data_IF_148724197724
#
_entry.id   IF_148724197724
#
_cell.length_a   1.000
_cell.length_b   1.000
_cell.length_c   1.000
_cell.angle_alpha   90.00
_cell.angle_beta   90.00
_cell.angle_gamma   90.00
#
_symmetry.space_group_name_H-M   'P 1'
#
loop_
_entity.id
_entity.type
_entity.pdbx_description
1 polymer ?
#
# COMPACT_ATOMS: atom_id res chain seq x y z
N UNK A 1 -28.38 20.38 45.68
CA UNK A 1 -26.93 20.28 45.69
C UNK A 1 -26.24 21.37 45.07
N UNK A 2 -25.16 22.25 45.73
CA UNK A 2 -24.94 23.42 45.47
C UNK A 2 -24.25 23.28 44.34
N UNK A 3 -23.69 24.37 43.87
CA UNK A 3 -22.91 24.49 42.30
C UNK A 3 -22.06 24.32 41.96
N UNK A 4 -20.63 24.54 43.37
CA UNK A 4 -20.15 24.08 43.67
C UNK A 4 -19.26 22.96 43.44
N UNK A 5 -19.98 21.85 44.24
CA UNK A 5 -20.03 20.27 44.29
C UNK A 5 -20.08 19.94 43.25
N UNK A 6 -21.35 19.95 41.61
CA UNK A 6 -21.66 19.87 40.76
C UNK A 6 -19.82 19.98 39.94
N UNK A 7 -19.50 21.46 40.09
CA UNK A 7 -18.16 22.13 39.69
C UNK A 7 -16.78 20.76 39.75
N UNK A 8 -16.81 20.48 41.06
CA UNK A 8 -15.87 20.00 41.21
C UNK A 8 -16.13 18.19 40.87
N UNK A 9 -17.18 17.61 40.71
CA UNK A 9 -17.72 16.27 40.71
C UNK A 9 -17.04 16.30 39.11
N UNK A 10 -17.91 17.10 37.98
CA UNK A 10 -17.20 17.42 36.51
C UNK A 10 -15.86 17.41 36.82
N UNK A 11 -14.82 18.47 37.21
CA UNK A 11 -13.53 18.37 37.14
C UNK A 11 -13.06 17.04 37.88
N UNK A 12 -13.37 16.33 38.31
CA UNK A 12 -12.60 15.11 38.95
C UNK A 12 -12.86 13.89 37.92
N UNK A 13 -14.32 13.71 37.06
CA UNK A 13 -14.61 13.27 35.93
C UNK A 13 -13.48 13.28 34.55
N UNK A 14 -13.62 14.53 34.29
CA UNK A 14 -13.05 14.53 33.66
C UNK A 14 -11.00 14.54 33.59
N UNK A 15 -10.67 14.73 34.85
CA UNK A 15 -9.61 14.51 35.04
C UNK A 15 -9.03 12.64 35.45
N UNK A 16 -10.38 11.94 35.54
CA UNK A 16 -10.38 10.66 35.53
C UNK A 16 -10.27 9.77 33.91
N UNK A 17 -11.05 10.69 33.20
CA UNK A 17 -11.19 10.15 31.69
C UNK A 17 -9.73 10.58 31.10
N UNK A 18 -9.19 11.72 31.03
CA UNK A 18 -8.04 11.88 30.97
C UNK A 18 -6.81 11.39 30.99
N UNK A 19 -6.92 10.21 32.69
CA UNK A 19 -5.60 9.20 32.94
C UNK A 19 -6.33 8.26 32.36
N UNK A 20 -7.46 7.77 32.55
CA UNK A 20 -7.77 6.72 31.16
C UNK A 20 -7.17 6.56 29.96
N UNK A 21 -7.62 7.39 29.26
CA UNK A 21 -7.29 8.13 27.98
C UNK A 21 -5.76 7.63 27.68
N UNK A 22 -4.98 8.52 28.82
CA UNK A 22 -3.14 8.64 28.37
C UNK A 22 -2.69 6.81 28.91
N UNK A 23 -3.57 6.33 30.06
CA UNK A 23 -3.03 5.26 30.30
C UNK A 23 -3.24 3.73 29.05
N UNK A 24 -4.51 4.00 28.37
CA UNK A 24 -4.92 3.31 27.36
C UNK A 24 -3.47 3.64 26.08
N UNK A 25 -3.28 4.72 26.28
CA UNK A 25 -2.49 4.93 25.15
C UNK A 25 -0.73 4.57 25.16
N UNK A 26 -0.57 4.59 26.61
CA UNK A 26 0.62 3.88 26.91
C UNK A 26 0.86 2.29 26.82
N UNK A 27 -0.26 1.43 27.25
CA UNK A 27 -0.83 0.34 27.23
C UNK A 27 -0.67 -0.06 25.45
N UNK A 28 -1.14 0.49 24.28
CA UNK A 28 -1.16 0.56 22.92
C UNK A 28 0.09 0.81 22.72
N UNK A 29 0.87 1.97 22.77
CA UNK A 29 1.94 2.21 22.44
C UNK A 29 3.24 1.15 22.43
N UNK A 30 2.99 0.32 24.00
CA UNK A 30 4.37 -0.90 24.75
C UNK A 30 3.73 -2.48 23.92
N UNK A 31 2.06 -2.40 23.43
CA UNK A 31 1.84 -3.23 22.60
C UNK A 31 2.51 -3.44 21.07
N UNK A 32 2.16 -1.99 20.77
CA UNK A 32 2.87 -2.02 18.82
C UNK A 32 4.75 -2.12 19.32
N UNK A 33 5.14 -1.58 20.67
CA UNK A 33 7.14 -1.79 20.42
C UNK A 33 7.15 -3.45 20.63
N UNK A 34 6.45 -4.22 21.19
CA UNK A 34 6.57 -5.26 21.42
C UNK A 34 6.87 -6.38 19.93
N UNK A 35 5.54 -5.58 19.49
CA UNK A 35 5.50 -6.56 17.85
C UNK A 35 5.64 -6.16 16.66
N UNK A 36 5.96 -5.16 16.76
CA UNK A 36 6.25 -4.48 15.69
C UNK A 36 8.08 -4.60 16.01
N UNK A 37 8.42 -4.49 14.57
CA UNK A 37 9.82 -4.50 13.80
C UNK A 37 10.07 -3.73 13.10
N UNK A 38 11.33 -3.51 12.74
CA UNK A 38 12.17 -2.92 11.67
C UNK A 38 12.99 -3.78 10.74
N UNK A 39 12.82 -3.26 9.57
CA UNK A 39 13.63 -4.30 8.42
C UNK A 39 14.48 -3.55 7.64
N UNK A 40 15.73 -4.70 8.05
CA UNK A 40 17.27 -4.43 7.01
C UNK A 40 17.41 -5.22 6.02
N UNK A 41 17.70 -4.45 5.13
CA UNK A 41 17.49 -4.97 3.47
C UNK A 41 19.44 -5.08 3.05
N UNK A 42 20.35 -5.99 3.37
CA UNK A 42 21.61 -5.82 2.92
C UNK A 42 22.14 -4.93 4.20
N UNK A 43 22.08 -5.10 5.35
CA UNK A 43 22.20 -4.34 6.73
C UNK A 43 21.81 -2.79 6.61
N UNK A 44 20.69 -2.58 6.16
CA UNK A 44 20.42 -1.18 5.86
C UNK A 44 19.15 -1.20 6.33
N UNK A 45 18.94 -0.06 7.01
CA UNK A 45 16.98 0.02 7.37
C UNK A 45 16.67 0.00 6.24
N UNK A 46 15.37 -0.26 5.86
CA UNK A 46 14.68 -0.21 4.28
C UNK A 46 13.03 -0.11 5.10
N UNK A 47 12.74 -0.24 6.11
CA UNK A 47 11.20 -0.44 6.63
C UNK A 47 11.15 -0.73 8.15
N UNK A 48 10.00 -1.16 8.38
CA UNK A 48 9.23 -1.63 9.20
C UNK A 48 8.11 -2.55 8.97
N UNK A 49 7.78 -3.33 9.93
CA UNK A 49 6.73 -4.57 9.97
C UNK A 49 6.33 -4.97 11.03
N UNK A 50 4.96 -5.70 11.12
CA UNK A 50 4.60 -6.27 12.24
C UNK A 50 4.34 -7.83 12.29
N UNK A 51 4.47 -8.47 13.68
CA UNK A 51 4.29 -9.46 13.91
C UNK A 51 3.29 -10.43 13.77
N UNK A 52 2.63 -10.67 12.95
CA UNK A 52 0.80 -11.59 13.39
C UNK A 52 0.58 -12.49 13.88
N UNK A 53 1.27 -13.44 13.83
CA UNK A 53 1.26 -14.78 13.86
C UNK A 53 2.20 -15.21 15.56
N UNK A 54 1.85 -16.10 16.54
CA UNK A 54 2.62 -16.55 17.32
C UNK A 54 3.79 -17.28 17.33
N UNK A 55 4.02 -18.01 15.51
CA UNK A 55 5.24 -18.46 15.02
C UNK A 55 6.12 -17.77 14.48
N UNK A 56 5.61 -16.61 14.13
CA UNK A 56 6.81 -15.39 13.61
C UNK A 56 6.57 -15.22 12.43
N UNK A 57 5.44 -15.05 11.74
CA UNK A 57 5.34 -14.46 11.02
C UNK A 57 5.16 -13.06 10.91
N UNK A 58 5.83 -12.16 9.85
CA UNK A 58 6.00 -10.66 9.75
C UNK A 58 5.20 -10.08 8.75
N UNK A 59 4.08 -9.51 8.92
CA UNK A 59 3.95 -8.58 7.86
C UNK A 59 4.16 -7.34 7.80
N UNK A 60 4.74 -6.82 6.22
CA UNK A 60 5.20 -5.71 5.39
C UNK A 60 5.15 -5.29 4.43
N UNK A 61 5.49 -4.14 3.78
CA UNK A 61 5.31 -3.94 2.32
C UNK A 61 6.11 -4.49 2.01
N UNK A 62 5.65 -4.94 0.15
CA UNK A 62 6.62 -5.53 -0.49
C UNK A 62 7.41 -4.92 -1.10
N UNK A 63 7.39 -3.74 -1.71
CA UNK A 63 8.83 -2.80 -1.63
C UNK A 63 9.85 -2.48 -0.49
N UNK A 64 9.58 -1.94 0.26
CA UNK A 64 10.37 -2.84 1.76
C UNK A 64 11.50 -4.14 1.04
N UNK A 65 11.33 -4.86 0.72
CA UNK A 65 12.35 -6.17 0.44
C UNK A 65 12.07 -6.72 -0.82
N UNK A 66 11.39 -5.85 -2.35
CA UNK A 66 11.40 -6.41 -3.47
C UNK A 66 13.00 -6.38 -3.74
N UNK A 67 13.80 -5.69 -3.58
CA UNK A 67 15.19 -5.81 -3.59
C UNK A 67 16.17 -6.35 -3.28
N UNK A 68 15.49 -7.19 -2.20
CA UNK A 68 16.59 -8.06 -0.94
C UNK A 68 17.17 -8.83 -2.00
N UNK A 69 18.64 -8.47 -2.19
CA UNK A 69 19.34 -9.80 -2.56
C UNK A 69 20.21 -10.48 -2.21
N UNK A 70 20.23 -10.63 -0.93
CA UNK A 70 20.89 -11.74 -0.12
C UNK A 70 21.04 -12.06 1.13
N UNK A 71 20.25 -10.76 2.34
CA UNK A 71 19.99 -10.99 3.50
C UNK A 71 18.69 -9.77 3.86
N UNK A 72 17.84 -10.77 4.84
CA UNK A 72 16.47 -9.86 5.24
C UNK A 72 16.91 -9.99 6.73
N UNK A 73 17.28 -9.04 7.73
CA UNK A 73 16.95 -9.17 8.89
C UNK A 73 15.57 -8.29 9.22
N UNK A 74 15.79 -8.73 10.65
CA UNK A 74 14.58 -7.96 11.51
C UNK A 74 15.04 -8.15 13.00
N UNK A 75 14.78 -6.50 13.13
CA UNK A 75 15.30 -5.64 14.39
C UNK A 75 13.70 -5.69 15.54
N UNK A 76 14.13 -6.48 16.24
CA UNK A 76 12.82 -6.62 17.39
C UNK A 76 13.49 -5.65 18.99
N UNK A 77 12.68 -4.87 19.65
CA UNK A 77 12.83 -4.00 20.80
C UNK A 77 12.93 -5.20 21.55
N UNK A 78 12.11 -6.33 21.74
CA UNK A 78 11.63 -7.29 22.71
C UNK A 78 12.52 -8.75 22.27
N UNK A 79 12.99 -8.99 21.05
CA UNK A 79 13.25 -10.19 20.11
C UNK A 79 14.86 -10.09 20.08
N UNK A 80 15.51 -8.71 19.63
CA UNK A 80 16.91 -8.37 19.61
C UNK A 80 16.41 -8.39 17.70
N UNK A 81 17.88 -9.00 17.23
CA UNK A 81 18.36 -9.37 15.31
C UNK A 81 18.17 -10.67 15.14
N UNK A 82 17.11 -10.24 14.25
CA UNK A 82 16.56 -12.10 13.63
C UNK A 82 16.92 -12.38 12.49
N UNK A 83 16.87 -13.28 11.83
CA UNK A 83 17.27 -13.57 10.27
C UNK A 83 15.92 -13.87 9.73
N UNK A 84 15.55 -13.07 9.19
CA UNK A 84 14.00 -13.04 8.27
C UNK A 84 14.33 -14.26 6.56
N UNK A 85 13.05 -14.53 6.54
CA UNK A 85 13.33 -15.37 5.43
C UNK A 85 11.69 -14.88 3.96
N UNK A 86 11.89 -14.58 3.13
CA UNK A 86 10.73 -14.05 2.20
C UNK A 86 9.86 -15.81 2.16
N UNK A 87 8.56 -15.88 2.56
CA UNK A 87 7.88 -16.56 2.44
C UNK A 87 6.92 -16.23 1.30
N UNK A 88 5.85 -15.26 1.17
CA UNK A 88 4.77 -14.57 0.13
C UNK A 88 5.09 -13.61 -0.03
N UNK A 89 4.81 -12.73 -1.65
CA UNK A 89 4.85 -11.52 -1.38
C UNK A 89 3.66 -11.56 -2.36
N UNK A 90 2.61 -10.25 -2.39
CA UNK A 90 0.97 -9.42 -3.20
C UNK A 90 1.99 -8.22 -3.30
N UNK A 91 2.31 -8.17 -4.87
CA UNK A 91 2.65 -7.09 -5.48
C UNK A 91 1.52 -5.85 -5.86
N UNK A 92 0.47 -6.22 -5.55
CA UNK A 92 -1.00 -5.58 -6.04
C UNK A 92 -1.29 -4.73 -4.91
N UNK A 93 -1.30 -5.53 -3.73
CA UNK A 93 -1.82 -4.58 -2.87
C UNK A 93 -0.20 -4.32 -1.55
N UNK A 94 0.71 -4.37 -2.09
CA UNK A 94 2.38 -3.75 -2.19
C UNK A 94 2.43 -4.40 -0.48
N UNK A 95 2.15 -6.18 0.00
CA UNK A 95 2.15 -6.78 1.12
C UNK A 95 3.12 -7.85 0.57
N UNK A 96 4.18 -8.28 1.74
CA UNK A 96 5.22 -9.17 1.67
C UNK A 96 4.69 -9.68 3.13
N UNK A 97 5.11 -11.30 3.35
CA UNK A 97 5.55 -12.01 4.66
C UNK A 97 7.01 -12.44 4.39
N UNK A 98 7.37 -12.35 5.86
CA UNK A 98 8.29 -12.81 6.38
C UNK A 98 8.13 -13.80 7.45
N UNK A 99 9.38 -15.27 7.70
CA UNK A 99 9.39 -16.54 8.13
C UNK A 99 10.84 -15.90 9.17
N UNK A 100 10.56 -15.87 10.45
CA UNK A 100 11.05 -15.25 11.96
C UNK A 100 11.43 -16.89 12.41
N UNK A 101 12.73 -17.16 12.81
CA UNK A 101 13.62 -18.67 13.20
C UNK A 101 11.98 -18.83 14.58
N UNK A 102 12.08 -20.29 14.31
CA UNK A 102 11.11 -20.84 15.28
C UNK A 102 12.08 -20.82 16.73
N UNK A 103 11.24 -20.47 17.88
CA UNK A 103 11.46 -20.30 19.23
C UNK A 103 10.57 -21.03 20.01
N UNK A 104 11.62 -21.36 21.53
CA UNK A 104 10.50 -21.83 22.52
C UNK A 104 9.28 -21.42 23.13
N UNK A 105 9.26 -20.01 23.06
CA UNK A 105 8.04 -19.00 23.34
C UNK A 105 7.26 -18.66 22.23
N UNK A 106 5.92 -18.38 22.21
CA UNK A 106 5.07 -17.84 21.12
C UNK A 106 6.06 -16.13 20.91
N UNK A 107 5.84 -15.59 19.77
CA UNK A 107 6.44 -14.25 19.51
C UNK A 107 5.02 -13.25 19.97
N UNK A 108 5.61 -12.46 19.91
CA UNK A 108 4.72 -11.32 20.69
C UNK A 108 4.10 -10.79 19.28
N UNK A 109 2.70 -10.74 18.93
CA UNK A 109 2.17 -10.15 17.73
C UNK A 109 0.98 -9.54 17.68
N UNK A 110 0.36 -8.97 16.66
CA UNK A 110 -0.98 -8.17 16.24
C UNK A 110 -1.91 -9.30 16.12
N UNK A 111 -3.53 -9.28 16.45
CA UNK A 111 -4.29 -9.60 15.75
C UNK A 111 -4.56 -8.81 14.90
N UNK A 112 -5.50 -9.24 13.58
CA UNK A 112 -6.35 -8.84 12.72
C UNK A 112 -7.42 -8.26 13.31
N UNK A 113 -7.83 -6.97 12.92
CA UNK A 113 -9.57 -6.70 13.58
C UNK A 113 -10.46 -7.76 12.53
N UNK A 114 -11.66 -8.11 12.97
CA UNK A 114 -12.48 -8.64 12.19
C UNK A 114 -13.03 -8.00 11.06
N UNK A 115 -13.17 -6.75 10.95
CA UNK A 115 -13.84 -5.68 10.06
C UNK A 115 -13.29 -4.88 10.29
N UNK A 116 -12.73 -4.19 8.74
CA UNK A 116 -12.09 -2.76 8.31
C UNK A 116 -12.97 -1.54 9.37
N UNK A 117 -12.25 -0.91 9.98
CA UNK A 117 -12.94 0.55 10.81
C UNK A 117 -13.68 1.28 9.72
N UNK A 118 -14.29 2.18 10.07
CA UNK A 118 -15.77 2.96 9.70
C UNK A 118 -14.65 4.01 8.87
N UNK A 119 -14.82 5.11 8.01
CA UNK A 119 -14.19 6.23 7.69
C UNK A 119 -14.50 6.79 8.37
N UNK A 120 -13.67 8.06 8.97
CA UNK A 120 -13.07 8.86 10.09
C UNK A 120 -12.90 8.28 11.63
N UNK A 121 -12.96 6.72 11.50
CA UNK A 121 -12.10 6.49 12.24
C UNK A 121 -10.24 6.81 12.40
N UNK A 122 -10.21 6.68 13.84
CA UNK A 122 -9.10 7.42 14.61
C UNK A 122 -8.13 5.77 14.58
N UNK A 123 -7.42 5.92 14.31
CA UNK A 123 -6.12 5.01 13.96
C UNK A 123 -4.51 4.88 13.90
N UNK A 124 -3.72 4.39 14.64
CA UNK A 124 -2.28 4.87 14.89
C UNK A 124 -1.39 3.93 14.10
N UNK A 125 -0.24 5.09 13.48
CA UNK A 125 0.46 4.40 12.76
C UNK A 125 1.75 4.07 13.71
N UNK A 126 2.80 2.72 13.85
CA UNK A 126 3.96 2.54 14.55
C UNK A 126 4.61 2.33 13.68
N UNK A 127 6.25 3.09 13.63
CA UNK A 127 6.91 3.12 12.76
C UNK A 127 8.36 3.83 13.42
N UNK A 128 9.24 3.55 12.14
CA UNK A 128 11.14 4.61 12.81
C UNK A 128 10.77 5.74 11.76
N UNK A 129 9.96 6.58 11.09
CA UNK A 129 10.41 7.64 10.50
C UNK A 129 12.02 8.45 10.33
N UNK A 130 12.36 8.02 9.19
CA UNK A 130 13.76 8.72 9.32
C UNK A 130 14.65 8.45 9.81
N UNK A 131 15.07 7.28 10.59
CA UNK A 131 15.63 6.64 11.65
C UNK A 131 15.45 7.08 12.74
N UNK A 132 14.20 7.55 13.03
CA UNK A 132 13.45 7.83 14.40
C UNK A 132 13.16 6.13 15.01
N UNK A 133 13.48 5.47 15.69
CA UNK A 133 13.07 4.70 16.07
C UNK A 133 11.54 4.67 17.10
N UNK A 134 10.60 3.74 17.32
CA UNK A 134 9.74 3.57 17.94
C UNK A 134 8.49 5.25 17.49
N UNK A 135 8.54 5.47 16.72
CA UNK A 135 7.32 6.71 16.83
C UNK A 135 6.05 6.40 16.53
N UNK A 136 5.08 6.63 17.51
CA UNK A 136 3.41 6.29 17.06
C UNK A 136 2.78 7.59 16.60
N UNK A 137 2.07 7.55 15.87
CA UNK A 137 1.06 8.66 15.19
C UNK A 137 0.18 8.33 14.53
N UNK A 138 -0.98 9.42 14.79
CA UNK A 138 -2.46 9.32 14.56
C UNK A 138 -2.66 9.43 12.83
N UNK A 139 -3.43 8.70 12.64
CA UNK A 139 -4.14 9.03 11.40
C UNK A 139 -6.08 8.82 11.57
N UNK A 140 -6.93 9.31 10.36
CA UNK A 140 -7.97 8.80 10.35
C UNK A 140 -8.57 8.09 8.68
N UNK A 141 -9.10 7.01 8.88
CA UNK A 141 -9.80 6.37 7.75
C UNK A 141 -10.11 7.45 6.76
N UNK A 142 -10.08 7.30 5.79
CA UNK A 142 -10.46 8.83 5.11
C UNK A 142 -11.33 8.00 4.15
N UNK A 143 -11.86 6.87 3.71
CA UNK A 143 -12.34 6.36 2.62
C UNK A 143 -12.75 5.10 2.81
N UNK A 144 -14.12 5.04 2.76
CA UNK A 144 -14.59 3.25 3.08
C UNK A 144 -14.38 2.58 1.93
N UNK A 145 -14.22 2.99 0.83
CA UNK A 145 -13.95 1.86 -0.12
C UNK A 145 -12.37 1.97 -0.79
N UNK A 146 -11.81 1.13 -1.26
CA UNK A 146 -10.24 0.73 -1.59
C UNK A 146 -10.09 1.61 -3.03
N UNK A 147 -8.97 1.93 -2.96
CA UNK A 147 -8.79 3.00 -4.48
C UNK A 147 -7.40 2.36 -5.35
N UNK A 148 -6.74 2.82 -6.40
CA UNK A 148 -5.91 2.56 -6.60
C UNK A 148 -5.08 3.39 -7.04
N UNK A 149 -3.26 3.06 -6.81
CA UNK A 149 -2.78 4.66 -6.77
C UNK A 149 -1.47 3.60 -7.51
N UNK A 150 -1.11 5.05 -8.28
CA UNK A 150 -0.04 4.63 -9.39
C UNK A 150 1.69 4.67 -8.29
N UNK A 151 2.13 3.97 -8.24
CA UNK A 151 3.41 3.63 -7.66
C UNK A 151 4.44 2.81 -7.91
N UNK A 152 5.72 3.22 -8.28
CA UNK A 152 6.73 2.96 -8.81
C UNK A 152 6.68 2.49 -9.91
N UNK A 153 5.56 2.95 -11.31
CA UNK A 153 5.13 2.21 -12.01
C UNK A 153 4.17 1.33 -12.24
N UNK A 154 3.67 1.26 -11.32
CA UNK A 154 2.42 0.17 -11.31
C UNK A 154 1.22 0.44 -10.33
N UNK A 155 0.19 -0.27 -10.59
CA UNK A 155 -1.24 0.49 -9.72
C UNK A 155 -1.41 -0.65 -8.11
N UNK A 156 -1.31 -0.27 -7.42
CA UNK A 156 -2.06 -1.17 -6.09
C UNK A 156 -3.06 -0.64 -5.45
N UNK A 157 -3.64 -1.54 -5.37
CA UNK A 157 -4.68 -1.01 -4.42
C UNK A 157 -4.96 -0.89 -3.10
N UNK A 158 -5.50 -0.09 -2.57
CA UNK A 158 -5.07 0.80 -1.41
C UNK A 158 -6.33 1.33 -0.35
N UNK A 159 -6.45 1.94 0.97
CA UNK A 159 -7.06 2.83 1.69
C UNK A 159 -6.15 3.89 1.61
N UNK A 160 -6.71 4.80 2.00
CA UNK A 160 -6.78 5.91 2.01
C UNK A 160 -6.63 6.30 3.66
N UNK A 161 -5.77 6.95 3.96
CA UNK A 161 -5.87 7.66 5.24
C UNK A 161 -5.25 8.98 5.31
N UNK A 162 -6.05 9.78 6.24
CA UNK A 162 -5.64 10.85 6.24
C UNK A 162 -4.52 11.12 7.36
N UNK A 163 -3.74 11.58 7.01
CA UNK A 163 -2.33 11.42 8.19
C UNK A 163 -1.15 11.69 7.50
N UNK A 164 0.12 12.69 8.61
CA UNK A 164 1.21 12.79 7.98
C UNK A 164 1.84 12.03 8.07
N UNK A 165 2.37 11.25 7.20
CA UNK A 165 3.24 10.43 6.92
C UNK A 165 4.35 10.49 5.95
N UNK A 166 5.78 10.17 6.97
CA UNK A 166 6.85 10.29 6.11
C UNK A 166 7.98 9.38 5.57
N UNK A 167 8.99 8.80 5.02
CA UNK A 167 10.06 7.76 4.81
C UNK A 167 10.46 7.23 6.05
N UNK A 168 10.37 5.73 6.00
CA UNK A 168 10.88 4.95 7.28
C UNK A 168 9.37 4.17 7.56
N UNK A 169 8.40 4.90 7.40
CA UNK A 169 6.88 4.51 7.90
C UNK A 169 6.46 3.03 7.44
N UNK A 170 7.13 2.61 6.00
CA UNK A 170 6.55 1.62 5.29
C UNK A 170 6.62 0.04 5.62
N UNK A 171 5.72 -0.53 5.58
CA UNK A 171 5.41 -1.69 6.54
C UNK A 171 4.80 -1.69 7.49
N UNK A 172 5.14 -0.40 8.42
CA UNK A 172 4.49 -0.40 9.71
C UNK A 172 2.86 -0.23 9.89
N UNK A 173 2.79 -1.24 10.95
CA UNK A 173 1.48 -1.63 11.16
C UNK A 173 0.77 0.29 11.73
N UNK A 174 -0.56 0.14 10.74
CA UNK A 174 -2.04 0.58 11.48
C UNK A 174 -3.04 0.23 12.31
N UNK A 175 -3.18 0.00 13.59
CA UNK A 175 -3.99 -0.44 14.15
C UNK A 175 -5.06 0.52 14.60
N UNK A 176 -6.45 -0.12 15.44
CA UNK A 176 -7.27 0.77 16.10
C UNK A 176 -6.52 1.05 17.59
N UNK A 177 -7.98 1.44 18.29
CA UNK A 177 -7.17 1.83 20.11
C UNK A 177 -7.31 0.83 20.65
N UNK A 178 -7.97 -0.59 20.13
CA UNK A 178 -7.25 -1.95 20.82
C UNK A 178 -6.01 -2.60 20.51
N UNK A 179 -5.42 -2.09 19.84
CA UNK A 179 -4.24 -2.69 18.89
C UNK A 179 -4.83 -3.75 18.12
N UNK A 180 -5.46 -3.99 17.36
CA UNK A 180 -5.46 -4.54 16.50
C UNK A 180 -5.41 -4.05 14.65
N UNK A 181 -4.38 -5.19 13.99
CA UNK A 181 -4.15 -4.63 12.75
C UNK A 181 -5.07 -3.93 11.88
N UNK A 182 -5.24 -2.93 11.14
CA UNK A 182 -6.18 -2.78 10.39
C UNK A 182 -5.63 -2.50 9.12
N UNK A 183 -4.60 -2.17 8.78
CA UNK A 183 -3.59 -2.15 7.36
C UNK A 183 -2.13 -1.51 8.10
N UNK A 184 -1.31 -2.11 6.99
CA UNK A 184 -0.09 -2.20 6.30
C UNK A 184 0.18 -0.63 5.28
N UNK A 185 1.37 0.46 6.08
CA UNK A 185 1.66 1.59 5.59
C UNK A 185 2.76 1.33 4.51
N UNK A 186 1.83 1.41 3.23
CA UNK A 186 2.51 1.44 1.87
C UNK A 186 3.31 2.37 1.48
N UNK A 187 2.67 3.83 0.68
CA UNK A 187 3.06 4.63 0.20
C UNK A 187 2.26 6.16 0.57
N UNK A 188 2.79 7.14 0.50
CA UNK A 188 1.79 8.07 0.40
C UNK A 188 1.72 9.84 -0.53
N UNK A 189 1.10 10.45 -0.35
CA UNK A 189 0.78 11.22 -1.28
C UNK A 189 1.55 12.35 -0.99
N UNK A 190 2.88 12.53 -2.19
CA UNK A 190 3.72 13.54 -2.32
C UNK A 190 3.76 14.59 -3.67
N UNK A 191 4.00 15.70 -3.66
CA UNK A 191 4.23 17.21 -4.49
C UNK A 191 5.43 17.20 -4.54
N UNK A 192 6.09 16.67 -4.92
CA UNK A 192 7.64 16.82 -5.55
C UNK A 192 8.28 16.20 -3.83
N UNK A 193 8.64 16.42 -2.90
CA UNK A 193 9.56 15.59 -1.41
C UNK A 193 8.72 16.60 -0.10
N UNK A 194 7.46 17.13 -0.49
CA UNK A 194 6.28 17.53 0.29
C UNK A 194 5.31 16.23 0.10
N UNK A 195 5.32 15.75 1.41
CA UNK A 195 4.16 15.33 1.56
C UNK A 195 2.48 15.73 2.04
N UNK A 196 1.36 15.12 1.47
CA UNK A 196 0.45 16.08 1.63
C UNK A 196 -0.74 15.67 2.46
N UNK A 197 -0.08 14.88 3.11
CA UNK A 197 -1.22 14.37 4.22
C UNK A 197 -2.32 13.10 4.09
N UNK A 198 -1.77 12.80 3.12
CA UNK A 198 -2.50 11.46 2.61
C UNK A 198 -2.05 10.43 2.58
N UNK A 199 -1.92 9.13 3.60
CA UNK A 199 -1.31 7.70 3.32
C UNK A 199 -2.14 6.90 2.50
N UNK A 200 -1.67 6.01 2.29
CA UNK A 200 -1.83 4.93 1.27
C UNK A 200 -1.54 3.61 1.57
N UNK A 201 -2.60 2.80 2.35
CA UNK A 201 -2.32 1.37 3.38
C UNK A 201 -2.99 0.30 2.71
N UNK A 202 -2.05 -0.69 2.90
CA UNK A 202 -3.09 -1.57 2.01
C UNK A 202 -3.71 -2.66 2.77
N UNK A 203 -5.08 -3.17 1.91
CA UNK A 203 -6.05 -3.11 2.66
C UNK A 203 -5.87 -4.29 3.01
N UNK A 204 -7.27 -4.71 4.54
CA UNK A 204 -6.73 -5.61 5.50
C UNK A 204 -7.55 -7.36 4.96
N UNK A 205 -8.14 -7.00 3.85
CA UNK A 205 -8.52 -8.51 3.38
C UNK A 205 -7.34 -8.70 2.40
N UNK A 206 -6.45 -7.80 1.39
CA UNK A 206 -5.41 -8.63 1.19
C UNK A 206 -4.48 -9.29 2.11
N UNK A 207 -4.19 -8.99 3.03
CA UNK A 207 -3.18 -8.85 3.99
C UNK A 207 -3.78 -10.82 4.70
N UNK A 208 -5.17 -10.66 4.97
CA UNK A 208 -5.97 -11.48 5.37
C UNK A 208 -5.64 -12.86 4.63
N UNK A 209 -6.07 -12.48 3.55
CA UNK A 209 -5.65 -13.52 1.80
C UNK A 209 -4.19 -14.11 1.60
N UNK A 210 -3.55 -13.16 2.05
CA UNK A 210 -1.67 -13.35 1.51
C UNK A 210 -1.47 -14.50 3.08
N UNK A 211 -2.09 -14.17 4.28
CA UNK A 211 -1.97 -14.86 5.73
C UNK A 211 -2.49 -16.30 5.04
N UNK A 212 -3.50 -16.28 4.62
CA UNK A 212 -4.17 -17.86 4.66
C UNK A 212 -3.82 -18.44 3.70
N UNK A 213 -3.41 -18.20 2.39
CA UNK A 213 -2.09 -18.70 1.43
C UNK A 213 -1.12 -19.12 1.52
N UNK A 214 -0.59 -17.85 2.04
CA UNK A 214 0.91 -17.92 1.90
C UNK A 214 1.49 -17.58 0.54
N UNK A 215 1.06 -18.07 -0.07
CA UNK A 215 1.51 -17.52 -2.13
C UNK A 215 1.28 -16.65 -2.32
N UNK A 216 2.56 -16.81 -3.51
CA UNK A 216 2.52 -15.32 -4.27
C UNK A 216 1.61 -15.01 -5.35
N UNK A 217 0.88 -13.86 -5.11
CA UNK A 217 -0.03 -13.51 -6.12
C UNK A 217 -0.03 -12.89 -7.37
N UNK A 218 -0.87 -13.40 -8.07
CA UNK A 218 -0.73 -13.30 -9.18
C UNK A 218 -1.45 -12.56 -10.40
N UNK A 219 -1.46 -11.26 -10.23
CA UNK A 219 -2.18 -9.98 -10.96
C UNK A 219 -1.53 -9.64 -12.12
N UNK A 220 -3.06 -9.09 -13.21
CA UNK A 220 -2.52 -9.01 -14.31
C UNK A 220 -2.21 -7.18 -14.42
N UNK A 221 -1.40 -6.81 -15.42
CA UNK A 221 -1.01 -5.79 -15.58
C UNK A 221 -1.06 -5.32 -16.91
N UNK A 222 -1.33 -4.24 -17.55
CA UNK A 222 -1.40 -3.31 -18.76
C UNK A 222 -0.27 -2.98 -19.23
N UNK A 223 1.07 -2.63 -18.19
CA UNK A 223 2.03 -1.57 -18.13
C UNK A 223 2.47 -0.78 -18.72
N UNK A 224 1.42 0.38 -18.03
CA UNK A 224 0.93 1.17 -18.43
C UNK A 224 0.63 2.40 -17.36
N UNK A 225 0.88 3.58 -17.17
CA UNK A 225 0.48 4.32 -16.00
C UNK A 225 -0.90 5.31 -17.01
N UNK A 226 -2.05 5.30 -16.84
CA UNK A 226 -3.53 5.83 -17.01
C UNK A 226 -4.21 6.61 -15.87
N UNK A 227 -4.33 7.96 -16.71
CA UNK A 227 -5.49 8.88 -16.30
C UNK A 227 -6.42 9.02 -16.40
N UNK A 228 -7.47 9.63 -16.46
CA UNK A 228 -8.53 10.04 -16.15
C UNK A 228 -9.13 11.32 -17.13
N UNK A 229 -9.71 11.44 -18.26
CA UNK A 229 -9.81 12.34 -18.82
C UNK A 229 -9.95 13.73 -18.56
N UNK A 230 -10.99 14.21 -17.16
CA UNK A 230 -10.70 15.07 -16.76
C UNK A 230 -9.37 15.73 -15.73
N UNK A 231 -8.62 14.55 -16.15
CA UNK A 231 -7.42 15.05 -15.02
C UNK A 231 -5.95 15.83 -16.12
N UNK A 232 -7.07 15.76 -17.34
CA UNK A 232 -5.94 16.41 -18.70
C UNK A 232 -6.68 18.11 -18.73
N UNK A 233 -4.92 18.62 -19.52
CA UNK A 233 -5.28 20.35 -19.23
C UNK A 233 -6.26 20.72 -19.72
N UNK A 234 -7.02 22.08 -19.65
CA UNK A 234 -7.85 22.51 -19.93
C UNK A 234 -7.36 22.32 -22.35
N UNK A 235 -6.90 23.06 -22.36
CA UNK A 235 -6.51 23.14 -23.89
C UNK A 235 -5.99 21.56 -24.94
N UNK A 236 -5.95 20.48 -24.14
CA UNK A 236 -5.98 19.27 -24.71
C UNK A 236 -7.54 18.89 -24.41
N UNK A 237 -8.27 19.10 -23.80
CA UNK A 237 -9.57 18.81 -23.58
C UNK A 237 -10.89 19.29 -25.04
N UNK A 238 -10.56 20.68 -25.23
CA UNK A 238 -10.79 21.50 -26.40
C UNK A 238 -10.79 21.13 -27.69
N UNK A 239 -10.24 19.85 -27.72
CA UNK A 239 -9.03 19.63 -28.77
C UNK A 239 -10.11 18.21 -29.41
N UNK A 240 -10.91 17.63 -28.23
CA UNK A 240 -11.32 16.53 -27.85
C UNK A 240 -12.58 16.60 -28.08
N UNK A 241 -13.65 15.69 -29.41
CA UNK A 241 -14.85 15.66 -29.14
C UNK A 241 -15.86 15.75 -28.45
N UNK A 242 -17.20 16.26 -28.25
CA UNK A 242 -17.65 16.59 -26.83
C UNK A 242 -18.64 15.76 -26.07
N UNK A 243 -18.52 14.66 -27.12
CA UNK A 243 -18.71 12.94 -26.50
C UNK A 243 -17.34 11.98 -26.39
N UNK A 244 -15.83 13.03 -26.30
CA UNK A 244 -14.83 11.58 -25.68
C UNK A 244 -14.79 11.32 -24.23
N UNK A 245 -15.17 9.66 -23.92
CA UNK A 245 -14.65 9.41 -22.77
C UNK A 245 -13.74 8.81 -22.46
N UNK A 246 -13.54 7.98 -21.57
CA UNK A 246 -12.39 7.07 -21.15
C UNK A 246 -10.95 7.61 -20.79
N UNK A 247 -9.54 7.01 -20.54
CA UNK A 247 -8.60 7.05 -20.10
C UNK A 247 -7.84 7.14 -20.47
N UNK A 248 -6.73 8.35 -20.87
CA UNK A 248 -6.06 8.76 -21.26
C UNK A 248 -4.47 7.92 -20.76
N UNK A 249 -4.02 7.16 -21.84
CA UNK A 249 -2.28 6.72 -21.51
C UNK A 249 -1.49 7.19 -21.52
N UNK A 250 -1.04 7.93 -20.28
CA UNK A 250 0.16 8.86 -20.50
C UNK A 250 1.64 8.14 -20.40
N UNK A 251 1.43 7.20 -19.80
CA UNK A 251 3.21 6.33 -19.68
C UNK A 251 2.96 4.71 -20.78
N UNK A 252 3.64 4.43 -21.34
CA UNK A 252 3.81 3.19 -21.93
C UNK A 252 4.95 2.66 -21.52
N UNK A 253 4.87 1.71 -20.91
CA UNK A 253 6.31 0.85 -20.18
C UNK A 253 6.80 0.14 -21.54
N UNK A 254 8.17 -0.23 -21.50
CA UNK A 254 8.98 -0.51 -22.83
C UNK A 254 8.46 -2.34 -22.39
N UNK A 255 8.35 -3.03 -23.62
CA UNK A 255 7.74 -4.37 -23.01
C UNK A 255 6.55 -4.78 -22.23
N UNK A 256 6.00 -4.11 -22.12
CA UNK A 256 4.58 -4.09 -21.18
C UNK A 256 3.62 -4.43 -22.31
N UNK A 257 2.39 -4.92 -21.64
CA UNK A 257 1.19 -5.50 -22.43
C UNK A 257 0.99 -4.10 -23.44
N UNK A 258 0.93 -2.99 -23.10
CA UNK A 258 0.06 -1.88 -24.38
C UNK A 258 1.42 -1.84 -25.38
N UNK A 259 2.78 -1.85 -24.84
CA UNK A 259 3.70 -1.45 -25.27
C UNK A 259 3.29 -2.19 -26.24
N UNK A 260 3.29 -4.02 -25.93
CA UNK A 260 3.43 -5.22 -26.93
C UNK A 260 2.07 -4.91 -28.39
N UNK A 261 1.09 -4.60 -27.71
CA UNK A 261 -0.10 -3.94 -28.58
C UNK A 261 0.48 -2.62 -29.34
N UNK A 262 1.26 -2.14 -29.98
CA UNK A 262 1.95 -1.19 -30.21
C UNK A 262 0.75 -0.25 -30.17
N UNK A 263 -0.04 0.08 -28.72
CA UNK A 263 -0.77 0.94 -28.47
C UNK A 263 0.27 2.55 -28.09
N UNK A 264 -0.20 3.27 -28.50
CA UNK A 264 0.88 4.84 -28.33
C UNK A 264 0.27 5.65 -26.59
N UNK A 265 1.15 6.19 -26.09
CA UNK A 265 0.90 7.16 -25.44
C UNK A 265 0.15 7.98 -25.68
N UNK A 266 -0.86 8.76 -25.30
CA UNK A 266 -2.07 9.76 -25.66
C UNK A 266 -3.30 9.09 -26.14
N UNK A 267 -3.29 7.60 -26.56
CA UNK A 267 -4.65 7.14 -27.27
C UNK A 267 -5.47 7.49 -25.55
N UNK A 268 -6.77 7.16 -25.58
CA UNK A 268 -7.43 6.80 -24.70
C UNK A 268 -8.38 5.63 -25.10
N UNK A 269 -8.98 4.80 -23.80
CA UNK A 269 -9.13 3.38 -23.59
C UNK A 269 -10.68 4.19 -23.12
N UNK A 270 -11.65 3.67 -24.04
CA UNK A 270 -13.16 3.70 -23.67
C UNK A 270 -13.59 2.56 -23.28
N UNK A 271 -13.11 1.28 -23.57
CA UNK A 271 -13.60 0.12 -23.12
C UNK A 271 -12.69 -0.84 -22.81
N UNK A 272 -13.54 -2.00 -22.16
CA UNK A 272 -12.60 -3.19 -22.05
C UNK A 272 -13.25 -4.18 -21.79
N UNK A 273 -13.18 -5.01 -22.78
CA UNK A 273 -14.45 -6.68 -23.13
C UNK A 273 -15.57 -6.05 -23.21
N UNK A 274 -15.96 -4.92 -24.27
CA UNK A 274 -17.15 -4.39 -24.34
C UNK A 274 -17.87 -3.43 -22.74
N UNK A 275 -17.12 -3.59 -22.17
CA UNK A 275 -17.51 -2.98 -20.71
C UNK A 275 -16.95 -1.26 -21.00
N UNK A 276 -17.37 -0.36 -21.13
CA UNK A 276 -17.17 0.89 -21.15
C UNK A 276 -16.69 0.81 -19.66
N UNK A 277 -15.49 2.09 -19.65
CA UNK A 277 -15.03 2.73 -18.72
C UNK A 277 -14.03 4.14 -18.55
N UNK A 278 -15.11 4.76 -17.99
CA UNK A 278 -14.45 5.79 -17.69
C UNK A 278 -13.49 6.37 -16.51
N UNK A 279 -13.55 6.05 -15.76
CA UNK A 279 -12.41 6.22 -14.13
C UNK A 279 -11.47 4.46 -13.99
N UNK A 280 -9.98 5.06 -13.79
CA UNK A 280 -9.03 4.22 -13.38
C UNK A 280 -9.86 2.84 -12.71
N UNK A 281 -10.38 3.21 -11.56
CA UNK A 281 -10.87 2.78 -10.72
C UNK A 281 -11.15 1.14 -11.51
N UNK A 282 -12.50 1.73 -12.07
CA UNK A 282 -13.18 0.91 -12.96
C UNK A 282 -12.46 -0.96 -13.91
N UNK A 283 -11.62 0.32 -14.98
CA UNK A 283 -10.54 -0.67 -15.58
C UNK A 283 -9.90 -1.28 -14.98
N UNK A 284 -9.44 -0.62 -13.79
CA UNK A 284 -8.47 -2.03 -12.77
C UNK A 284 -9.43 -3.10 -12.25
N UNK A 285 -10.44 -2.55 -11.80
CA UNK A 285 -11.51 -3.82 -11.29
C UNK A 285 -11.62 -5.08 -12.37
N UNK A 286 -11.90 -4.13 -13.56
CA UNK A 286 -12.09 -5.25 -14.81
C UNK A 286 -10.94 -6.29 -14.89
N UNK A 287 -9.71 -5.38 -14.76
CA UNK A 287 -8.06 -6.16 -15.31
C UNK A 287 -7.95 -7.49 -14.47
N UNK A 288 -8.47 -7.20 -12.97
CA UNK A 288 -7.59 -7.84 -11.96
C UNK A 288 -8.78 -9.16 -12.13
N UNK A 289 -9.77 -9.15 -12.55
CA UNK A 289 -10.56 -10.35 -12.81
C UNK A 289 -9.68 -10.87 -13.97
N UNK A 290 -8.89 -10.92 -14.72
CA UNK A 290 -8.63 -11.63 -15.47
C UNK A 290 -6.73 -12.51 -14.73
N UNK A 291 -6.36 -13.27 -15.42
CA UNK A 291 -5.54 -13.76 -15.52
C UNK A 291 -4.20 -13.20 -15.78
N UNK A 292 -2.75 -12.81 -15.59
CA UNK A 292 -1.08 -12.57 -16.35
C UNK A 292 -1.54 -13.98 -17.88
N UNK A 293 -1.58 -13.10 -18.78
CA UNK A 293 -1.14 -13.86 -19.89
C UNK A 293 -2.27 -14.22 -21.04
N UNK A 294 -3.61 -14.06 -20.37
CA UNK A 294 -4.93 -13.87 -20.84
C UNK A 294 -4.65 -12.85 -21.95
N UNK A 295 -5.87 -12.10 -23.30
CA UNK A 295 -6.12 -11.38 -23.99
C UNK A 295 -7.18 -10.97 -23.80
N UNK A 296 -7.48 -9.42 -23.53
CA UNK A 296 -8.84 -8.68 -23.61
C UNK A 296 -8.35 -7.94 -24.48
N UNK A 297 -9.66 -7.44 -25.19
CA UNK A 297 -10.37 -6.73 -26.27
C UNK A 297 -10.15 -5.33 -25.85
N UNK A 298 -9.46 -4.06 -25.77
CA UNK A 298 -9.27 -2.63 -25.28
C UNK A 298 -9.96 -1.78 -26.42
N UNK A 299 -11.11 -1.46 -26.61
CA UNK A 299 -11.27 0.08 -27.45
C UNK A 299 -10.75 1.32 -27.02
N UNK A 300 -9.91 1.64 -28.08
CA UNK A 300 -8.84 2.52 -28.21
C UNK A 300 -8.69 3.62 -29.12
N UNK A 301 -9.02 5.32 -29.16
CA UNK A 301 -9.28 5.85 -29.87
C UNK A 301 -7.07 6.33 -29.74
N UNK A 302 -7.69 7.42 -31.13
CA UNK A 302 -6.04 8.09 -31.29
C UNK A 302 -6.19 9.20 -29.95
N UNK A 303 -5.17 10.14 -29.90
CA UNK A 303 -4.81 10.87 -28.99
C UNK A 303 -5.76 12.41 -29.05
N UNK A 304 -6.34 12.63 -29.86
CA UNK A 304 -7.35 13.55 -30.38
C UNK A 304 -9.12 13.38 -30.29
N UNK A 305 -9.01 12.10 -30.17
CA UNK A 305 -10.40 11.30 -29.70
C UNK A 305 -11.05 10.29 -31.37
N UNK A 306 -10.70 10.59 -32.09
CA UNK A 306 -10.62 9.74 -33.52
C UNK A 306 -10.24 8.32 -33.59
N UNK A 307 -10.16 7.73 -34.43
CA UNK A 307 -9.89 6.48 -35.06
C UNK A 307 -10.28 5.57 -33.77
N UNK A 308 -11.31 5.14 -33.91
CA UNK A 308 -11.29 4.41 -32.95
C UNK A 308 -11.37 3.03 -33.53
N UNK A 309 -10.81 2.20 -32.63
CA UNK A 309 -10.69 0.69 -32.74
C UNK A 309 -10.43 -0.35 -31.88
N UNK A 310 -10.70 -1.63 -32.50
CA UNK A 310 -10.50 -2.44 -30.73
C UNK A 310 -8.71 -3.16 -30.97
N UNK A 311 -8.56 -3.26 -30.14
CA UNK A 311 -7.34 -3.82 -29.85
C UNK A 311 -6.60 -4.92 -29.07
N UNK A 312 -6.57 -6.31 -29.85
CA UNK A 312 -6.28 -7.18 -28.71
C UNK A 312 -5.42 -7.24 -27.74
N UNK A 313 -4.78 -7.10 -26.43
CA UNK A 313 -3.61 -7.01 -25.66
C UNK A 313 -4.02 -8.15 -24.63
N UNK A 314 -2.52 -8.78 -25.21
CA UNK A 314 -1.83 -9.95 -24.17
C UNK A 314 -1.74 -9.55 -22.77
N UNK A 315 -1.93 -9.52 -21.95
CA UNK A 315 -1.61 -9.20 -20.12
C UNK A 315 -0.75 -9.62 -19.52
N UNK A 316 0.16 -8.21 -18.84
CA UNK A 316 1.38 -9.00 -18.03
C UNK A 316 1.05 -8.82 -16.65
N UNK A 317 2.02 -9.83 -16.28
CA UNK A 317 2.31 -10.13 -14.81
C UNK A 317 2.39 -8.33 -14.22
N UNK A 318 1.93 -8.32 -12.90
CA UNK A 318 1.98 -7.44 -11.86
C UNK A 318 3.35 -7.91 -11.06
N UNK A 319 3.94 -7.66 -10.82
CA UNK A 319 5.70 -7.74 -9.68
C UNK A 319 6.28 -8.72 -10.32
N UNK A 320 7.26 -8.86 -8.98
CA UNK A 320 8.22 -9.76 -9.65
C UNK A 320 7.34 -11.65 -9.66
N UNK A 321 8.03 -12.41 -11.00
CA UNK A 321 8.35 -13.59 -10.98
C UNK A 321 8.40 -14.17 -9.62
N UNK A 322 8.36 -15.42 -8.66
CA UNK A 322 8.86 -15.94 -7.49
C UNK A 322 9.88 -17.00 -8.47
N UNK A 323 9.46 -17.43 -9.77
CA UNK A 323 10.65 -17.96 -10.21
C UNK A 323 11.63 -17.13 -10.83
N UNK A 324 11.66 -16.27 -11.13
CA UNK A 324 12.90 -15.44 -11.76
C UNK A 324 13.71 -14.72 -10.66
N UNK A 325 15.10 -14.95 -10.45
CA UNK A 325 16.03 -14.49 -9.76
C UNK A 325 15.97 -13.17 -9.58
N UNK A 326 15.75 -12.47 -8.37
CA UNK A 326 15.71 -10.91 -8.30
C UNK A 326 16.81 -10.30 -8.86
N UNK A 327 16.55 -9.29 -9.82
CA UNK A 327 17.64 -9.20 -11.01
C UNK A 327 18.93 -8.20 -10.01
N UNK A 328 20.06 -8.48 -9.88
CA UNK A 328 21.28 -7.82 -9.12
C UNK A 328 20.75 -6.29 -9.60
N UNK A 329 20.57 -5.15 -9.21
CA UNK A 329 20.93 -4.01 -9.60
C UNK A 329 21.52 -3.14 -9.27
N UNK A 330 22.95 -2.79 -10.03
CA UNK A 330 23.56 -2.78 -9.91
C UNK A 330 23.97 -1.20 -9.17
N UNK A 331 24.53 -1.12 -8.24
CA UNK A 331 24.82 0.05 -7.21
C UNK A 331 25.64 1.23 -7.80
N UNK A 332 24.70 2.01 -8.40
CA UNK A 332 25.21 2.57 -8.90
C UNK A 332 26.39 4.33 -7.92
N UNK A 333 27.04 4.04 -7.62
CA UNK A 333 28.13 4.58 -6.57
C UNK A 333 27.42 6.32 -7.03
N UNK A 334 26.44 6.79 -6.57
CA UNK A 334 26.47 7.83 -6.72
C UNK A 334 27.57 9.03 -5.94
N UNK A 335 29.05 9.44 -6.61
CA UNK A 335 29.64 10.23 -6.16
C UNK A 335 29.01 11.37 -5.00
N UNK A 336 29.75 11.85 -4.15
CA UNK A 336 28.90 12.48 -3.48
C UNK A 336 30.19 13.79 -3.56
N UNK A 337 28.58 14.88 -4.16
CA UNK A 337 29.74 16.09 -4.90
C UNK A 337 29.11 17.07 -3.87
#
# INVERSE_FOLDING_TARGET
>A
MNSRSFLIMAGLLLHAAHRADAQQDDGLYNQLHQASVEILVDRRLAGCGCIVDPDGIVLTAAHVIKNANRQIEVMSASLGRLQGSLLAMDAAHDLALLKLPKRKKPHPYLKLVKKPPAAGSTIYLYGSPLFRHDVMVPGLVARKQTTFEYVDGEYIEVVHIAGLVTRGFSGGPWVNREGELVGIQSSAMALGDAHQGLAFSAPLEAARQLLKSREWTKYATLGAGIEEIWEQQPGYLEKLPEDTSGLVIRVVHKGGAIDASGIAAGSIISAMDEQPVERRDELLRLLWRHQPGETVELEVSAADGTQKRTVPVRLGRLGPDPQTPIPRTKVVKKERQ
#
